data_IF_083756878317
#
_entry.id   IF_083756878317
#
_cell.length_a   1.000
_cell.length_b   1.000
_cell.length_c   1.000
_cell.angle_alpha   90.00
_cell.angle_beta   90.00
_cell.angle_gamma   90.00
#
_symmetry.space_group_name_H-M   'P 1'
#
loop_
_entity.id
_entity.type
_entity.pdbx_description
1 polymer ?
#
# COMPACT_ATOMS: atom_id res chain seq x y z
N UNK A 1 -19.48 -43.65 51.89
CA UNK A 1 -19.36 -42.37 51.99
C UNK A 1 -18.28 -41.69 50.77
N UNK A 2 -18.27 -41.72 49.69
CA UNK A 2 -17.41 -40.93 48.39
C UNK A 2 -17.67 -39.28 48.81
N UNK A 3 -17.24 -38.23 48.44
CA UNK A 3 -16.69 -37.56 48.44
C UNK A 3 -16.53 -36.86 47.02
N UNK A 4 -17.41 -36.21 46.16
CA UNK A 4 -17.39 -35.49 44.96
C UNK A 4 -16.46 -34.09 45.22
N UNK A 5 -15.23 -34.25 44.46
CA UNK A 5 -14.75 -33.35 43.92
C UNK A 5 -15.07 -32.35 43.21
N UNK A 6 -15.39 -30.96 43.06
CA UNK A 6 -16.35 -30.27 42.15
C UNK A 6 -14.59 -29.75 41.92
N UNK A 7 -14.60 -29.58 40.76
CA UNK A 7 -13.30 -28.98 39.56
C UNK A 7 -13.92 -27.78 39.25
N UNK A 8 -13.96 -26.69 39.44
CA UNK A 8 -14.30 -25.35 38.88
C UNK A 8 -13.20 -24.96 38.13
N UNK A 9 -13.57 -25.22 36.56
CA UNK A 9 -12.85 -24.67 35.25
C UNK A 9 -12.82 -23.07 35.80
N UNK A 10 -11.61 -22.36 35.67
CA UNK A 10 -11.03 -21.06 35.62
C UNK A 10 -11.24 -20.78 34.16
N UNK A 11 -11.99 -20.51 33.32
CA UNK A 11 -12.38 -20.08 31.73
C UNK A 11 -11.45 -18.67 32.16
N UNK A 12 -9.91 -18.47 31.35
CA UNK A 12 -9.59 -17.48 31.73
C UNK A 12 -10.37 -15.98 31.08
N UNK A 13 -10.15 -14.41 31.82
CA UNK A 13 -10.47 -13.40 31.20
C UNK A 13 -9.54 -12.58 31.08
N UNK A 14 -8.84 -13.02 30.31
CA UNK A 14 -7.61 -12.21 30.08
C UNK A 14 -8.23 -12.06 28.35
N UNK A 15 -9.12 -12.00 27.98
CA UNK A 15 -9.12 -11.23 26.38
C UNK A 15 -10.37 -10.13 26.01
N UNK A 16 -11.18 -10.08 26.97
CA UNK A 16 -11.56 -8.77 27.38
C UNK A 16 -11.32 -7.02 27.59
N UNK A 17 -9.75 -7.29 28.29
CA UNK A 17 -9.10 -5.75 28.16
C UNK A 17 -8.61 -5.27 27.22
N UNK A 18 -8.22 -5.65 26.70
CA UNK A 18 -8.18 -5.06 24.95
C UNK A 18 -9.01 -3.98 24.26
N UNK A 19 -10.25 -3.79 25.02
CA UNK A 19 -10.93 -3.21 24.26
C UNK A 19 -11.64 -1.77 24.54
N UNK A 20 -10.49 -0.78 24.73
CA UNK A 20 -11.05 0.10 25.86
C UNK A 20 -10.00 1.75 25.92
N UNK A 21 -8.67 1.81 25.32
CA UNK A 21 -8.32 2.82 25.25
C UNK A 21 -8.84 3.55 24.47
N UNK A 22 -9.86 4.35 24.70
CA UNK A 22 -10.49 5.50 24.03
C UNK A 22 -9.04 6.01 24.20
N UNK A 23 -8.55 6.64 22.32
CA UNK A 23 -7.98 7.20 21.85
C UNK A 23 -8.07 8.89 22.13
N UNK A 24 -7.08 9.21 23.39
CA UNK A 24 -7.54 10.73 23.74
C UNK A 24 -7.02 11.36 21.95
N UNK A 25 -7.48 12.37 21.24
CA UNK A 25 -7.11 12.76 20.44
C UNK A 25 -5.20 13.52 20.29
N UNK A 26 -4.99 12.66 19.89
CA UNK A 26 -3.23 13.10 19.83
C UNK A 26 -2.86 14.34 18.94
N UNK A 27 -2.71 15.04 19.28
CA UNK A 27 -1.71 16.43 19.00
C UNK A 27 -1.55 15.78 17.27
N UNK A 28 -1.23 16.53 15.96
CA UNK A 28 -1.44 15.97 15.02
C UNK A 28 0.78 16.08 14.33
N UNK A 29 1.07 14.92 14.41
CA UNK A 29 2.55 14.96 14.05
C UNK A 29 3.33 16.10 13.59
N UNK A 30 3.98 16.54 14.15
CA UNK A 30 5.03 18.05 13.85
C UNK A 30 5.72 17.52 12.46
N UNK A 31 6.33 18.15 12.06
CA UNK A 31 6.96 17.89 10.19
C UNK A 31 8.70 17.38 10.49
N UNK A 32 9.09 18.18 11.76
CA UNK A 32 10.53 17.79 12.06
C UNK A 32 10.70 16.34 12.82
N UNK A 33 9.75 15.80 12.98
CA UNK A 33 9.60 14.47 13.88
C UNK A 33 9.22 13.61 12.63
N UNK A 34 7.99 13.90 12.07
CA UNK A 34 7.71 12.80 10.91
C UNK A 34 9.12 12.52 9.95
N UNK A 35 9.81 13.44 9.74
CA UNK A 35 10.74 13.29 8.48
C UNK A 35 11.88 12.53 9.55
N UNK A 36 12.18 13.03 10.82
CA UNK A 36 13.36 11.83 11.11
C UNK A 36 13.32 10.71 11.42
N UNK A 37 11.93 10.27 11.54
CA UNK A 37 11.05 9.00 11.84
C UNK A 37 11.34 7.86 10.07
N UNK A 38 10.89 8.85 9.54
CA UNK A 38 10.96 8.34 7.95
C UNK A 38 12.01 8.34 7.39
N UNK A 39 12.89 9.36 7.77
CA UNK A 39 14.66 8.46 7.71
C UNK A 39 14.91 7.49 8.16
N UNK A 40 15.06 7.39 9.43
CA UNK A 40 15.21 5.76 9.89
C UNK A 40 14.37 4.36 9.46
N UNK A 41 12.94 4.61 8.94
CA UNK A 41 12.71 3.88 8.03
C UNK A 41 12.67 3.67 6.75
N UNK A 42 13.38 4.52 6.09
CA UNK A 42 13.84 4.61 4.99
C UNK A 42 15.07 3.83 4.69
N UNK A 43 16.25 3.77 5.58
CA UNK A 43 16.97 3.02 5.93
C UNK A 43 16.79 1.32 6.17
N UNK A 44 15.97 1.17 6.64
CA UNK A 44 15.05 -0.02 6.75
C UNK A 44 14.63 -0.95 5.38
N UNK A 45 14.24 0.20 4.92
CA UNK A 45 13.43 -0.35 3.38
C UNK A 45 14.20 -0.39 2.52
N UNK A 46 15.65 0.35 2.66
CA UNK A 46 16.85 -0.48 1.63
C UNK A 46 16.96 -1.64 2.10
N UNK A 47 17.46 -1.58 2.94
CA UNK A 47 17.95 -2.93 3.63
C UNK A 47 17.02 -3.87 3.53
N UNK A 48 15.56 -3.86 3.83
CA UNK A 48 14.60 -5.40 2.88
C UNK A 48 14.67 -4.90 1.47
N UNK A 49 14.84 -3.84 0.48
CA UNK A 49 14.79 -4.32 -0.88
C UNK A 49 16.17 -4.87 -0.89
N UNK A 50 17.89 -5.02 -0.26
CA UNK A 50 18.78 -5.92 -0.63
C UNK A 50 18.59 -7.15 -0.22
N UNK A 51 17.39 -7.18 0.70
CA UNK A 51 17.69 -8.46 1.14
C UNK A 51 16.59 -9.00 -0.14
N UNK A 52 15.13 -8.50 -0.35
CA UNK A 52 14.59 -9.26 -1.32
C UNK A 52 15.01 -9.41 -3.02
N UNK A 53 16.41 -8.82 -2.87
CA UNK A 53 17.08 -9.08 -4.18
C UNK A 53 17.81 -10.04 -3.87
N UNK A 54 18.48 -10.57 -2.58
CA UNK A 54 19.75 -11.33 -2.53
C UNK A 54 18.63 -12.78 -2.71
N UNK A 55 17.93 -12.86 -1.34
CA UNK A 55 16.85 -14.13 -1.39
C UNK A 55 15.81 -14.49 -2.57
N UNK A 56 15.82 -13.63 -3.33
CA UNK A 56 15.04 -13.58 -4.68
C UNK A 56 13.09 -13.65 -4.37
N UNK A 57 12.81 -12.86 -2.97
CA UNK A 57 11.71 -13.13 -2.27
C UNK A 57 10.26 -12.41 -3.37
N UNK A 58 9.19 -12.58 -2.89
CA UNK A 58 8.11 -12.03 -4.32
C UNK A 58 7.57 -11.04 -2.94
N UNK A 59 7.42 -10.09 -3.26
CA UNK A 59 6.39 -9.10 -2.52
C UNK A 59 5.26 -8.84 -3.50
N UNK A 60 3.86 -8.75 -2.91
CA UNK A 60 3.10 -8.23 -3.61
C UNK A 60 2.00 -7.39 -2.47
N UNK A 61 2.31 -5.76 -2.43
CA UNK A 61 1.16 -5.29 -1.73
C UNK A 61 -0.02 -4.47 -2.12
N UNK A 62 -0.99 -4.78 -1.69
CA UNK A 62 -2.33 -4.35 -2.06
C UNK A 62 -2.63 -2.88 -1.40
N UNK A 63 -3.08 -2.17 -1.53
CA UNK A 63 -3.44 -0.39 -1.12
C UNK A 63 -5.00 -0.43 -1.51
N UNK A 64 -5.87 -0.52 -0.86
CA UNK A 64 -7.15 -0.23 -0.76
C UNK A 64 -7.30 0.83 0.05
N UNK A 65 -8.63 1.53 -0.23
CA UNK A 65 -9.67 2.34 0.95
C UNK A 65 -10.22 3.37 0.41
N UNK A 66 -10.55 4.13 1.17
CA UNK A 66 -11.65 5.49 0.76
C UNK A 66 -10.98 6.24 -0.18
N UNK A 67 -11.27 7.15 -0.45
CA UNK A 67 -11.11 8.24 -1.54
C UNK A 67 -10.83 8.98 -0.82
N UNK A 68 -9.44 10.30 -0.74
CA UNK A 68 -8.97 10.85 0.07
C UNK A 68 -8.18 10.60 1.12
N UNK A 69 -7.94 9.24 1.29
CA UNK A 69 -7.28 8.44 2.81
C UNK A 69 -5.66 8.26 2.82
N UNK A 70 -5.45 8.53 1.94
CA UNK A 70 -4.01 8.89 1.07
C UNK A 70 -3.17 7.58 1.11
N UNK A 71 -3.44 7.02 0.30
CA UNK A 71 -3.10 5.87 -0.63
C UNK A 71 -1.37 6.33 -1.14
N UNK A 72 -2.09 6.67 -2.33
CA UNK A 72 -1.02 7.35 -3.46
C UNK A 72 0.94 8.15 -2.44
N UNK A 73 0.01 8.90 -1.02
CA UNK A 73 1.08 9.23 -0.91
C UNK A 73 1.51 8.92 0.29
N UNK A 74 1.22 7.78 0.54
CA UNK A 74 1.46 6.47 1.54
C UNK A 74 2.18 5.49 0.70
N UNK A 75 1.96 5.16 -0.68
CA UNK A 75 3.17 4.62 -1.91
C UNK A 75 4.01 5.22 -1.66
N UNK A 76 3.98 6.79 -1.98
CA UNK A 76 5.60 7.49 -2.70
C UNK A 76 6.46 7.70 -0.98
N UNK A 77 5.45 7.46 0.04
CA UNK A 77 6.87 7.50 1.00
C UNK A 77 7.59 6.03 1.14
N UNK A 78 6.85 5.06 0.93
CA UNK A 78 7.30 3.82 0.74
C UNK A 78 8.27 3.58 -0.54
N UNK A 79 7.90 3.96 -1.56
CA UNK A 79 8.87 3.96 -2.59
C UNK A 79 10.19 4.98 -3.32
N UNK A 80 10.32 6.24 -2.03
CA UNK A 80 10.94 7.63 -2.39
C UNK A 80 12.15 7.18 -2.40
N UNK A 81 12.67 6.18 -1.46
CA UNK A 81 14.19 5.86 -1.28
C UNK A 81 14.35 4.40 -1.76
N UNK A 82 13.86 3.74 -2.30
CA UNK A 82 14.20 2.21 -2.83
C UNK A 82 14.07 2.38 -4.23
N UNK A 83 14.65 1.14 -4.64
CA UNK A 83 14.66 1.12 -6.59
C UNK A 83 13.30 1.21 -7.37
N UNK A 84 13.47 1.81 -8.26
CA UNK A 84 12.38 1.34 -9.05
C UNK A 84 12.39 0.06 -10.27
N UNK A 85 13.93 -0.27 -9.95
CA UNK A 85 13.47 -1.63 -10.86
C UNK A 85 13.59 -2.81 -9.88
N UNK A 86 13.12 -2.80 -8.24
CA UNK A 86 12.73 -3.95 -7.15
C UNK A 86 11.31 -3.54 -7.10
N UNK A 87 10.90 -1.95 -6.81
CA UNK A 87 9.47 -1.61 -6.58
C UNK A 87 9.23 -1.41 -7.10
N UNK A 88 8.17 -1.56 -7.69
CA UNK A 88 6.93 -1.29 -9.01
C UNK A 88 5.56 -1.09 -8.57
N UNK A 89 5.50 0.27 -8.75
CA UNK A 89 3.84 0.71 -8.54
C UNK A 89 2.96 -0.14 -9.79
N UNK A 90 2.21 -0.12 -9.46
CA UNK A 90 0.94 -0.23 -10.69
C UNK A 90 -0.52 0.19 -10.60
N UNK A 91 -0.79 0.60 -11.12
CA UNK A 91 -2.08 1.90 -10.97
C UNK A 91 -2.84 1.18 -12.45
N UNK A 92 -3.43 0.66 -12.20
CA UNK A 92 -4.28 0.11 -13.73
C UNK A 92 -5.99 1.00 -14.33
N UNK A 93 -5.88 1.16 -15.08
CA UNK A 93 -6.89 2.22 -15.74
C UNK A 93 -7.89 1.64 -15.66
N UNK A 94 -9.20 1.96 -16.59
CA UNK A 94 -10.42 1.15 -16.32
C UNK A 94 -10.07 0.07 -17.49
N UNK A 95 -10.86 -0.93 -16.98
CA UNK A 95 -10.62 -2.20 -18.15
C UNK A 95 -10.60 -1.90 -19.24
N UNK A 96 -10.30 -2.12 -20.59
CA UNK A 96 -10.53 -2.56 -21.54
C UNK A 96 -11.65 -3.33 -22.40
N UNK A 97 -12.68 -2.78 -23.06
CA UNK A 97 -12.81 -4.01 -23.49
C UNK A 97 -13.04 -5.04 -23.56
N UNK A 98 -11.76 -5.87 -24.31
CA UNK A 98 -11.28 -6.85 -23.94
C UNK A 98 -11.24 -7.76 -22.91
N UNK A 99 -10.71 -6.58 -21.71
CA UNK A 99 -10.67 -7.11 -20.39
C UNK A 99 -11.91 -7.22 -19.54
N UNK A 100 -13.07 -6.54 -19.74
CA UNK A 100 -14.17 -6.52 -19.16
C UNK A 100 -14.88 -8.55 -19.80
N UNK A 101 -14.62 -8.90 -21.12
CA UNK A 101 -14.55 -10.18 -21.57
C UNK A 101 -14.12 -11.05 -21.02
N UNK A 102 -12.83 -10.74 -20.24
CA UNK A 102 -11.69 -11.56 -19.83
C UNK A 102 -12.40 -12.74 -18.08
N UNK A 103 -11.41 -13.21 -17.78
CA UNK A 103 -11.78 -13.47 -15.84
C UNK A 103 -11.45 -12.61 -15.64
N UNK A 104 -11.85 -11.57 -14.90
CA UNK A 104 -11.40 -10.20 -13.62
C UNK A 104 -10.63 -10.48 -13.26
N UNK A 105 -9.31 -11.45 -12.76
CA UNK A 105 -8.23 -11.09 -12.26
C UNK A 105 -7.14 -11.28 -13.20
N UNK A 106 -7.34 -11.46 -14.67
CA UNK A 106 -6.25 -12.18 -15.71
C UNK A 106 -5.69 -10.60 -16.02
N UNK A 107 -6.51 -9.07 -15.99
CA UNK A 107 -5.66 -8.40 -16.05
C UNK A 107 -4.47 -7.85 -15.15
N UNK A 108 -4.70 -8.62 -14.12
CA UNK A 108 -4.09 -8.25 -12.18
C UNK A 108 -2.62 -9.35 -12.95
N UNK A 109 -2.79 -10.73 -13.24
CA UNK A 109 -2.14 -11.40 -13.39
C UNK A 109 -0.13 -10.95 -13.73
N UNK A 110 -0.38 -10.44 -14.94
CA UNK A 110 1.04 -10.41 -15.78
C UNK A 110 2.14 -9.49 -14.68
N UNK A 111 1.39 -8.77 -13.72
CA UNK A 111 1.84 -7.59 -12.99
C UNK A 111 2.52 -8.30 -11.56
N UNK A 112 2.41 -9.80 -11.34
CA UNK A 112 2.95 -9.95 -10.28
C UNK A 112 4.19 -9.76 -9.68
N UNK A 113 4.96 -10.15 -8.88
CA UNK A 113 6.02 -10.22 -8.62
C UNK A 113 6.80 -11.53 -9.34
N UNK A 114 7.90 -11.49 -10.21
CA UNK A 114 8.98 -12.48 -9.90
C UNK A 114 10.11 -11.98 -8.73
N UNK A 115 10.63 -13.41 -8.84
CA UNK A 115 11.94 -13.29 -7.86
C UNK A 115 12.89 -11.81 -7.90
N UNK A 116 12.95 -11.19 -6.44
CA UNK A 116 13.44 -10.11 -6.30
C UNK A 116 12.80 -8.93 -6.19
N UNK A 117 11.16 -8.99 -6.97
CA UNK A 117 10.62 -8.10 -6.77
C UNK A 117 9.34 -7.51 -5.80
N UNK A 118 8.88 -6.66 -5.56
CA UNK A 118 8.29 -5.97 -4.59
C UNK A 118 6.91 -4.96 -5.45
N UNK A 119 5.87 -5.75 -5.44
CA UNK A 119 5.09 -5.21 -6.72
C UNK A 119 4.14 -4.44 -5.51
N UNK A 120 3.66 -3.10 -5.94
CA UNK A 120 2.55 -2.14 -5.06
C UNK A 120 1.52 -2.26 -5.65
N UNK A 121 0.31 -2.02 -5.89
CA UNK A 121 -0.96 -2.29 -6.32
C UNK A 121 -1.75 -1.14 -5.62
N UNK A 122 -1.73 0.49 -6.67
CA UNK A 122 -2.67 1.65 -5.96
C UNK A 122 -3.74 1.30 -6.36
N UNK A 123 -4.46 0.63 -5.70
CA UNK A 123 -5.97 -0.01 -6.08
C UNK A 123 -5.91 -1.03 -6.66
N UNK A 124 -6.60 -2.15 -6.82
CA UNK A 124 -6.41 -3.60 -6.94
C UNK A 124 -7.41 -4.26 -7.20
N UNK A 125 -7.72 -5.63 -7.33
CA UNK A 125 -8.92 -6.83 -7.92
C UNK A 125 -9.85 -6.54 -7.01
N UNK A 126 -9.68 -5.96 -5.55
CA UNK A 126 -10.71 -5.19 -4.90
C UNK A 126 -11.89 -4.06 -5.47
N UNK A 127 -11.20 -3.29 -6.13
CA UNK A 127 -12.20 -2.42 -7.44
C UNK A 127 -13.55 -3.10 -7.38
N UNK A 128 -13.56 -4.39 -7.92
CA UNK A 128 -14.79 -5.23 -7.79
C UNK A 128 -15.50 -5.33 -6.77
N UNK A 129 -15.50 -5.37 -5.42
CA UNK A 129 -16.22 -5.36 -4.38
C UNK A 129 -16.10 -3.98 -4.07
N UNK A 130 -15.54 -3.10 -4.21
CA UNK A 130 -15.61 -1.34 -3.84
C UNK A 130 -16.05 -0.45 -4.97
N UNK A 131 -15.58 0.18 -5.62
CA UNK A 131 -15.93 0.80 -6.40
C UNK A 131 -16.35 0.54 -7.57
N UNK A 132 -16.43 -0.52 -8.27
CA UNK A 132 -16.91 -0.88 -9.04
C UNK A 132 -18.44 -1.30 -9.07
N UNK A 133 -18.85 -2.24 -7.65
CA UNK A 133 -19.95 -2.20 -7.40
C UNK A 133 -20.99 -1.08 -7.16
N UNK A 134 -20.17 -0.06 -6.22
CA UNK A 134 -20.75 0.67 -5.43
C UNK A 134 -21.20 1.79 -6.68
N UNK A 135 -20.17 1.98 -7.64
CA UNK A 135 -20.80 2.93 -8.85
C UNK A 135 -21.62 2.20 -9.81
N UNK A 136 -21.65 0.94 -9.64
CA UNK A 136 -22.66 0.54 -10.95
C UNK A 136 -22.03 -0.50 -11.62
N UNK A 137 -20.49 -0.25 -11.88
CA UNK A 137 -19.52 -0.88 -13.16
C UNK A 137 -19.70 -2.43 -13.67
N UNK A 138 -20.24 -2.97 -12.63
CA UNK A 138 -20.69 -4.70 -12.51
C UNK A 138 -22.12 -4.40 -11.78
N UNK A 139 -22.09 -6.08 -11.80
CA UNK A 139 -23.77 -6.41 -11.54
C UNK A 139 -23.53 -6.80 -9.77
N UNK A 140 -24.52 -6.62 -9.16
CA UNK A 140 -24.33 -7.76 -7.79
C UNK A 140 -23.20 -9.21 -8.01
N UNK A 141 -24.40 -9.30 -8.61
CA UNK A 141 -23.80 -10.90 -8.80
C UNK A 141 -22.96 -11.33 -9.31
N UNK A 142 -21.70 -10.29 -10.28
CA UNK A 142 -20.60 -10.33 -10.29
C UNK A 142 -19.53 -9.91 -9.01
N UNK A 143 -19.71 -8.85 -8.35
CA UNK A 143 -19.04 -8.59 -7.16
C UNK A 143 -19.33 -10.09 -5.83
N UNK A 144 -20.57 -10.15 -6.31
CA UNK A 144 -20.33 -11.43 -4.55
C UNK A 144 -19.79 -12.50 -5.38
N UNK A 145 -19.87 -13.24 -7.09
CA UNK A 145 -18.70 -14.29 -7.16
C UNK A 145 -17.17 -13.53 -7.24
N UNK A 146 -16.61 -12.80 -7.26
CA UNK A 146 -15.75 -11.89 -7.11
C UNK A 146 -15.21 -12.37 -5.52
N UNK A 147 -16.32 -12.07 -4.59
CA UNK A 147 -15.90 -12.29 -3.10
C UNK A 147 -15.57 -13.83 -3.08
N UNK A 148 -16.69 -14.83 -3.37
CA UNK A 148 -16.17 -16.11 -3.44
C UNK A 148 -14.96 -17.23 -3.77
N UNK A 149 -14.61 -15.91 -5.09
CA UNK A 149 -13.48 -16.61 -5.93
C UNK A 149 -12.04 -15.78 -4.87
N UNK A 150 -12.37 -14.73 -4.63
CA UNK A 150 -10.82 -14.21 -4.03
C UNK A 150 -10.33 -14.54 -2.96
N UNK A 151 -10.76 -15.55 -1.73
CA UNK A 151 -9.83 -15.81 -1.20
C UNK A 151 -8.73 -17.31 -1.86
N UNK A 152 -9.65 -17.80 -2.65
CA UNK A 152 -8.59 -19.33 -3.40
C UNK A 152 -7.82 -18.70 -4.68
N UNK A 153 -8.30 -17.61 -4.69
CA UNK A 153 -7.17 -16.79 -6.11
C UNK A 153 -5.69 -16.29 -4.65
N UNK A 154 -5.68 -15.59 -4.04
CA UNK A 154 -4.79 -15.06 -3.08
C UNK A 154 -4.33 -16.56 -2.53
N UNK A 155 -4.93 -17.17 -1.99
CA UNK A 155 -3.95 -18.64 -1.62
C UNK A 155 -3.48 -19.28 -2.71
N UNK A 156 -3.70 -19.41 -4.03
CA UNK A 156 -3.05 -19.25 -4.68
C UNK A 156 -1.17 -18.70 -4.97
N UNK A 157 -1.69 -17.64 -4.85
CA UNK A 157 -0.66 -16.48 -4.90
C UNK A 157 0.34 -16.83 -3.82
N UNK A 158 -0.25 -16.79 -2.55
CA UNK A 158 0.49 -17.27 -1.49
C UNK A 158 1.30 -18.59 -1.59
N UNK A 159 0.56 -19.53 -1.89
CA UNK A 159 1.61 -21.06 -2.18
C UNK A 159 2.26 -20.95 -3.21
N UNK A 160 2.43 -20.13 -4.57
CA UNK A 160 3.24 -19.39 -5.12
C UNK A 160 4.18 -19.19 -4.74
N UNK A 161 4.48 -18.96 -3.20
CA UNK A 161 5.45 -18.51 -2.33
C UNK A 161 5.45 -16.36 -2.57
N UNK A 162 4.52 -16.02 -2.86
CA UNK A 162 4.29 -14.93 -2.71
C UNK A 162 3.49 -13.93 -1.43
N UNK A 163 4.25 -13.47 -1.02
CA UNK A 163 3.90 -12.54 0.47
C UNK A 163 2.96 -11.44 0.11
N UNK A 164 1.90 -11.95 0.26
CA UNK A 164 0.82 -10.83 -0.16
C UNK A 164 0.57 -9.83 1.22
N UNK A 165 0.18 -8.87 1.05
CA UNK A 165 0.07 -7.76 2.28
C UNK A 165 -1.27 -7.19 1.91
N UNK A 166 -1.97 -7.10 2.30
CA UNK A 166 -3.48 -6.04 2.16
C UNK A 166 -3.81 -4.68 3.07
N UNK A 167 -3.38 -3.75 2.77
CA UNK A 167 -4.26 -2.60 3.56
C UNK A 167 -4.84 -1.90 2.98
N UNK A 168 -5.87 -1.16 4.00
CA UNK A 168 -6.86 -0.60 3.74
C UNK A 168 -6.97 0.63 4.52
N UNK A 169 -6.41 1.85 3.93
CA UNK A 169 -6.83 2.71 4.71
C UNK A 169 -7.92 3.82 4.41
N UNK A 170 -8.40 3.79 6.02
CA UNK A 170 -9.45 4.38 6.48
C UNK A 170 -9.24 6.11 7.57
N UNK A 171 -10.44 6.55 6.45
CA UNK A 171 -10.26 7.99 6.85
C UNK A 171 -11.81 8.39 7.83
N UNK A 172 -11.55 9.38 8.29
CA UNK A 172 -13.16 9.93 9.06
C UNK A 172 -14.01 10.66 7.89
N UNK A 173 -15.41 10.38 8.18
CA UNK A 173 -16.16 11.40 7.44
C UNK A 173 -15.78 12.99 7.53
N UNK A 174 -15.59 13.18 8.70
CA UNK A 174 -15.29 14.84 8.64
C UNK A 174 -13.93 15.01 7.96
N UNK A 175 -12.82 14.37 8.12
CA UNK A 175 -11.31 14.43 7.56
C UNK A 175 -11.21 14.34 5.84
N UNK A 176 -12.35 13.65 5.46
CA UNK A 176 -13.11 12.90 4.29
C UNK A 176 -13.28 14.36 3.85
N UNK A 177 -14.10 15.32 4.05
CA UNK A 177 -14.74 16.15 3.35
C UNK A 177 -13.80 17.44 3.64
N UNK A 178 -12.73 17.74 4.47
CA UNK A 178 -12.16 18.44 4.70
C UNK A 178 -11.08 18.40 3.52
N UNK A 179 -10.70 17.29 3.01
CA UNK A 179 -9.46 17.23 2.14
C UNK A 179 -9.72 16.51 0.66
N UNK A 180 -11.41 16.99 0.74
CA UNK A 180 -11.93 17.23 -0.56
C UNK A 180 -12.22 18.98 -0.71
N UNK A 181 -12.40 19.19 0.48
CA UNK A 181 -12.37 20.75 0.01
C UNK A 181 -11.30 21.66 -0.21
N UNK A 182 -9.73 20.96 0.36
CA UNK A 182 -8.85 21.40 0.83
C UNK A 182 -8.28 21.30 -1.13
N UNK A 183 -9.10 20.39 -1.76
CA UNK A 183 -8.89 19.89 -2.93
C UNK A 183 -9.21 20.98 -3.79
N UNK A 184 -10.06 21.01 -3.64
CA UNK A 184 -11.18 22.17 -4.44
C UNK A 184 -10.41 23.38 -4.76
N UNK A 185 -9.98 23.91 -3.23
CA UNK A 185 -9.13 25.26 -3.39
C UNK A 185 -7.77 25.44 -3.62
N UNK A 186 -7.17 24.39 -3.87
CA UNK A 186 -5.66 24.63 -4.35
C UNK A 186 -5.54 24.49 -5.47
N UNK A 187 -5.03 24.96 -6.64
CA UNK A 187 -4.40 25.03 -7.97
C UNK A 187 -3.74 23.67 -8.51
N UNK A 188 -2.72 23.35 -7.10
CA UNK A 188 -1.67 22.27 -7.19
C UNK A 188 -2.54 21.07 -6.93
N UNK A 189 -3.71 20.63 -6.59
CA UNK A 189 -4.51 19.57 -5.98
C UNK A 189 -5.29 19.24 -7.17
N UNK A 190 -6.18 20.39 -7.67
CA UNK A 190 -7.44 20.11 -8.59
C UNK A 190 -7.45 19.23 -9.63
N UNK A 191 -6.46 18.90 -9.92
CA UNK A 191 -6.01 17.25 -10.62
C UNK A 191 -6.44 16.14 -10.25
N UNK A 192 -6.34 16.24 -8.71
CA UNK A 192 -6.85 15.09 -8.30
C UNK A 192 -8.14 14.66 -7.82
N UNK A 193 -9.05 15.78 -8.26
CA UNK A 193 -10.75 15.64 -7.82
C UNK A 193 -11.17 15.44 -9.24
N UNK A 194 -12.05 14.54 -9.09
CA UNK A 194 -12.78 13.88 -10.39
C UNK A 194 -14.12 13.78 -9.96
N UNK A 195 -14.76 13.47 -10.75
CA UNK A 195 -16.09 13.63 -10.90
C UNK A 195 -16.69 12.72 -9.93
N UNK A 196 -15.73 11.44 -10.01
CA UNK A 196 -15.94 10.00 -9.14
C UNK A 196 -15.81 10.60 -7.40
N UNK A 197 -14.72 11.37 -6.87
CA UNK A 197 -14.83 11.59 -5.94
C UNK A 197 -15.77 12.01 -5.44
N UNK A 198 -16.81 13.51 -6.34
CA UNK A 198 -17.85 13.80 -6.17
C UNK A 198 -18.69 12.63 -5.84
N UNK A 199 -19.06 11.95 -6.52
CA UNK A 199 -19.92 10.65 -6.46
C UNK A 199 -19.50 10.12 -5.67
N UNK A 200 -18.55 9.76 -5.26
CA UNK A 200 -18.34 8.58 -4.23
C UNK A 200 -18.09 8.91 -2.70
N UNK A 201 -18.17 10.39 -2.34
CA UNK A 201 -18.37 11.60 -1.41
C UNK A 201 -19.77 10.99 -1.11
N UNK A 202 -21.27 11.36 -1.73
CA UNK A 202 -22.47 11.56 -1.57
C UNK A 202 -22.59 9.76 -1.27
N UNK A 203 -21.59 8.74 -1.38
CA UNK A 203 -22.23 7.58 -1.20
C UNK A 203 -21.68 6.96 -0.02
N UNK A 204 -21.45 7.29 1.03
CA UNK A 204 -20.21 6.80 2.18
C UNK A 204 -20.86 5.56 2.82
N UNK A 205 -22.31 5.31 3.12
CA UNK A 205 -22.68 3.93 3.64
C UNK A 205 -22.70 2.98 2.74
N UNK A 206 -22.92 3.24 1.32
CA UNK A 206 -22.73 1.93 0.60
C UNK A 206 -21.22 1.80 0.53
N UNK A 207 -20.19 2.60 0.41
CA UNK A 207 -18.81 2.22 0.26
C UNK A 207 -18.79 1.17 1.57
N UNK A 208 -19.12 1.91 2.93
CA UNK A 208 -18.84 1.63 4.31
C UNK A 208 -19.50 -0.16 3.90
N UNK A 209 -20.58 -0.53 3.81
CA UNK A 209 -20.92 -2.02 3.29
C UNK A 209 -20.43 -2.68 2.70
N UNK A 210 -20.21 -2.00 1.18
CA UNK A 210 -19.25 -3.02 0.97
C UNK A 210 -17.78 -3.35 1.07
N UNK A 211 -17.09 -2.52 1.89
CA UNK A 211 -15.44 -2.91 2.37
C UNK A 211 -16.14 -4.15 3.82
N UNK A 212 -17.67 -3.51 4.11
CA UNK A 212 -17.68 -5.11 5.63
C UNK A 212 -17.80 -5.94 4.78
N UNK A 213 -18.48 -6.25 3.91
CA UNK A 213 -18.60 -7.42 2.85
C UNK A 213 -17.54 -7.86 2.64
N UNK A 214 -16.48 -6.79 1.86
CA UNK A 214 -15.29 -7.36 1.75
C UNK A 214 -14.31 -8.33 2.39
N UNK A 215 -13.93 -7.30 3.70
CA UNK A 215 -13.45 -7.81 4.92
C UNK A 215 -14.07 -9.43 5.13
N UNK A 216 -15.35 -9.34 5.75
CA UNK A 216 -16.03 -11.11 5.72
C UNK A 216 -15.59 -11.71 4.58
N UNK A 217 -15.87 -11.54 3.66
CA UNK A 217 -15.10 -12.75 2.58
C UNK A 217 -13.73 -12.78 2.46
N UNK A 218 -13.31 -11.91 2.32
CA UNK A 218 -11.67 -12.10 2.12
C UNK A 218 -10.52 -11.93 3.43
N UNK A 219 -10.68 -11.60 4.78
CA UNK A 219 -9.93 -11.63 5.83
C UNK A 219 -9.66 -13.18 5.85
N UNK A 220 -8.38 -12.99 5.56
CA UNK A 220 -8.19 -14.73 5.76
C UNK A 220 -6.47 -15.42 6.50
N UNK A 221 -6.51 -16.20 7.45
CA UNK A 221 -5.19 -16.28 8.28
C UNK A 221 -3.77 -16.47 6.78
N UNK A 222 -4.60 -16.84 5.51
CA UNK A 222 -3.09 -16.81 5.06
C UNK A 222 -2.51 -15.16 3.94
N UNK A 223 -4.16 -14.14 4.07
CA UNK A 223 -3.54 -13.04 3.56
C UNK A 223 -4.58 -12.03 4.68
N UNK A 224 -4.34 -11.38 5.73
CA UNK A 224 -5.23 -10.25 6.48
C UNK A 224 -4.91 -9.52 5.96
N UNK A 225 -6.14 -8.84 6.14
CA UNK A 225 -6.87 -6.98 6.01
C UNK A 225 -5.55 -6.20 7.49
N UNK A 226 -5.37 -5.47 6.69
CA UNK A 226 -4.45 -4.75 7.92
C UNK A 226 -5.29 -3.02 7.71
N UNK A 227 -6.36 -2.66 8.52
CA UNK A 227 -6.47 -1.44 8.56
C UNK A 227 -5.85 0.16 9.15
N UNK A 228 -5.42 0.59 8.40
CA UNK A 228 -4.68 1.67 9.02
C UNK A 228 -5.60 3.31 8.77
N UNK A 229 -5.42 3.76 10.11
CA UNK A 229 -6.87 5.32 10.58
C UNK A 229 -5.59 6.52 10.26
N UNK A 230 -6.12 6.95 9.04
CA UNK A 230 -5.17 7.94 8.10
C UNK A 230 -5.80 9.31 7.86
N UNK A 231 -6.34 10.16 9.75
CA UNK A 231 -6.62 11.12 9.76
C UNK A 231 -5.55 12.21 9.59
N UNK A 232 -4.74 11.24 10.96
CA UNK A 232 -3.35 11.73 11.10
C UNK A 232 -1.73 11.26 9.55
N UNK A 233 -2.26 11.65 8.29
CA UNK A 233 -1.35 11.17 7.32
C UNK A 233 0.09 10.67 7.46
N UNK A 234 0.57 11.58 8.51
CA UNK A 234 1.91 11.13 9.27
C UNK A 234 2.11 9.91 9.71
N UNK A 235 1.55 10.00 10.72
CA UNK A 235 1.62 8.65 11.55
C UNK A 235 1.11 7.74 10.86
N UNK A 236 -0.22 7.20 9.89
CA UNK A 236 -0.64 6.50 9.44
C UNK A 236 0.62 5.63 8.11
N UNK A 237 1.11 6.72 7.38
CA UNK A 237 2.33 6.37 6.46
C UNK A 237 3.55 5.73 7.25
N UNK A 238 4.02 6.09 8.56
CA UNK A 238 5.00 5.25 9.73
C UNK A 238 4.17 4.33 10.48
N UNK A 239 3.28 4.10 10.72
CA UNK A 239 2.83 2.94 10.98
C UNK A 239 2.74 1.87 9.97
N UNK A 240 2.19 2.23 8.43
CA UNK A 240 2.54 1.18 7.76
C UNK A 240 3.69 0.89 7.35
N UNK A 241 4.41 1.72 7.24
CA UNK A 241 6.19 1.77 6.86
C UNK A 241 6.57 0.16 7.86
N UNK A 242 6.31 0.64 9.69
CA UNK A 242 6.98 0.00 10.39
C UNK A 242 6.07 -1.39 10.61
N UNK A 243 4.91 -1.31 10.25
CA UNK A 243 4.25 -2.81 10.25
C UNK A 243 5.05 -3.57 8.81
N UNK A 244 4.62 -3.29 8.06
CA UNK A 244 5.28 -3.31 6.04
C UNK A 244 6.47 -4.16 7.03
N UNK A 245 7.37 -3.30 7.43
CA UNK A 245 8.96 -3.85 7.76
C UNK A 245 8.82 -5.25 8.87
N UNK A 246 7.98 -5.13 9.78
CA UNK A 246 7.65 -5.74 10.62
C UNK A 246 7.05 -7.22 10.16
N UNK A 247 6.32 -7.63 9.09
CA UNK A 247 5.46 -8.98 8.56
C UNK A 247 6.28 -9.18 7.63
N UNK A 248 7.50 -8.79 7.06
CA UNK A 248 8.42 -9.36 5.91
C UNK A 248 9.44 -9.96 6.45
N UNK A 249 9.81 -10.95 6.44
CA UNK A 249 10.67 -11.65 7.06
C UNK A 249 12.17 -11.30 6.61
N UNK A 250 12.40 -10.40 6.78
CA UNK A 250 14.04 -9.76 5.96
C UNK A 250 15.14 -9.48 6.81
N UNK A 251 16.40 -9.72 6.87
CA UNK A 251 17.61 -9.98 7.68
C UNK A 251 18.00 -9.10 7.26
N UNK A 252 18.70 -7.84 7.54
CA UNK A 252 19.76 -7.15 6.76
C UNK A 252 21.20 -7.98 6.45
N UNK A 253 21.36 -7.42 5.59
CA UNK A 253 22.55 -8.31 4.93
C UNK A 253 23.89 -7.33 5.13
N UNK A 254 24.83 -7.90 5.28
CA UNK A 254 26.20 -6.86 5.54
C UNK A 254 26.63 -6.23 4.46
N UNK A 255 26.56 -4.73 5.12
CA UNK A 255 27.63 -3.83 3.78
C UNK A 255 28.84 -4.55 3.39
N UNK A 256 29.27 -4.54 2.57
CA UNK A 256 30.21 -4.58 2.27
C UNK A 256 30.98 -3.23 2.21
N UNK A 257 32.49 -3.66 2.71
CA UNK A 257 33.35 -1.97 2.91
C UNK A 257 33.83 -1.76 1.36
N UNK A 258 33.41 -0.75 1.02
CA UNK A 258 33.65 -0.24 -0.65
C UNK A 258 34.21 1.25 -0.23
N UNK A 259 35.52 1.06 -1.03
CA UNK A 259 36.50 2.52 -1.00
C UNK A 259 36.21 2.64 -2.60
N UNK A 260 35.76 3.94 -2.79
CA UNK A 260 35.71 4.90 -3.79
C UNK A 260 37.40 4.31 -4.88
N UNK A 261 37.56 3.98 -5.88
CA UNK A 261 38.61 3.73 -6.60
C UNK A 261 39.10 5.21 -7.08
N UNK A 262 40.64 5.49 -7.50
CA UNK A 262 41.29 6.64 -7.43
C UNK A 262 40.77 6.58 -8.98
N UNK A 263 40.45 7.91 -9.41
CA UNK A 263 39.51 8.09 -10.33
C UNK A 263 41.12 8.53 -11.74
N UNK A 264 41.32 7.84 -12.63
CA UNK A 264 42.74 8.56 -13.34
C UNK A 264 41.91 9.61 -14.44
N UNK A 265 41.76 10.57 -14.18
CA UNK A 265 41.32 11.51 -15.00
C UNK A 265 42.69 11.96 -16.04
N UNK A 266 42.73 11.40 -17.02
CA UNK A 266 43.57 12.36 -18.50
C UNK A 266 42.80 13.15 -18.89
N UNK A 267 43.04 14.39 -19.06
CA UNK A 267 42.90 15.62 -19.44
C UNK A 267 42.32 15.51 -20.93
N UNK A 268 41.23 15.03 -21.80
CA UNK A 268 40.78 15.02 -22.45
C UNK A 268 40.57 16.50 -23.66
N UNK A 269 41.55 17.49 -23.03
CA UNK A 269 41.26 18.55 -23.75
C UNK A 269 41.57 18.73 -25.54
N UNK A 270 41.00 17.66 -26.28
CA UNK A 270 41.73 17.55 -27.57
C UNK A 270 40.59 17.77 -28.51
N UNK A 271 40.66 17.93 -29.26
CA UNK A 271 39.36 18.66 -30.78
C UNK A 271 39.00 17.23 -30.89
N UNK A 272 37.96 16.64 -30.23
CA UNK A 272 36.92 15.19 -30.24
C UNK A 272 36.29 16.47 -32.00
N UNK A 273 36.02 15.45 -32.85
CA UNK A 273 36.10 15.85 -33.87
C UNK A 273 34.35 16.85 -34.33
N UNK A 274 34.19 17.38 -34.53
CA UNK A 274 33.42 18.15 -35.28
C UNK A 274 31.61 18.02 -35.02
N UNK A 275 31.21 17.77 -33.86
CA UNK A 275 29.91 17.62 -33.41
C UNK A 275 29.91 18.91 -32.40
N UNK A 276 28.39 19.84 -33.16
CA UNK A 276 28.65 20.94 -32.17
C UNK A 276 28.26 20.63 -30.51
N UNK A 277 28.55 21.52 -29.95
CA UNK A 277 28.58 21.15 -28.49
C UNK A 277 27.62 21.29 -28.26
N UNK A 278 27.10 19.92 -27.11
CA UNK A 278 25.74 20.15 -26.41
C UNK A 278 25.27 21.69 -25.81
N UNK A 279 23.92 22.01 -25.70
CA UNK A 279 23.26 23.00 -25.48
C UNK A 279 23.46 23.08 -23.62
N UNK A 280 23.56 23.85 -22.95
CA UNK A 280 23.36 23.66 -21.67
C UNK A 280 22.20 24.03 -20.97
N UNK A 281 21.67 23.96 -20.56
CA UNK A 281 20.47 24.15 -19.41
C UNK A 281 20.65 25.71 -19.21
N UNK A 282 19.84 26.51 -19.13
CA UNK A 282 19.79 28.15 -18.71
C UNK A 282 19.78 27.32 -16.95
N UNK A 283 20.97 28.28 -16.32
CA UNK A 283 20.70 28.46 -14.74
C UNK A 283 20.19 29.31 -14.19
N UNK A 284 19.14 29.87 -14.41
CA UNK A 284 18.36 31.36 -13.89
C UNK A 284 18.21 30.86 -12.35
N UNK A 285 18.79 30.01 -11.36
CA UNK A 285 18.64 29.94 -9.92
C UNK A 285 20.60 29.50 -9.69
#
# INVERSE_FOLDING_TARGET
MAKKHDQKSHVDTADHEARGLEDEPRPRMKNKEYEHELRRLHGELVAMQEWVRASGAKVCIVFEGRDTAGKGGTIKAITERVSPRVFRIVALPAPTEREKSQMYVQRYIPHFPAAGEVIIFDRSWYNRAGVERVMGFCTDHEAQRFLELAPAFEKAMVDAGIVLLKYWLEVSADEQARRLESRIDDPRKVWKLSDMDLKSYARWDEYSRARDEMFAASDTPWAPWYVAHSDDKKRARLNIITHLLSVIPFEPIPKKDVALPKRDIKDVSGPHGAAPPPRDIPTPF
#
